data_IF_951489931302
#
_entry.id   IF_951489931302
#
_cell.length_a   1.000
_cell.length_b   1.000
_cell.length_c   1.000
_cell.angle_alpha   90.00
_cell.angle_beta   90.00
_cell.angle_gamma   90.00
#
_symmetry.space_group_name_H-M   'P 1'
#
loop_
_entity.id
_entity.type
_entity.pdbx_description
1 polymer ?
#
# COMPACT_ATOMS: atom_id res chain seq x y z
N UNK A 1 -23.00 5.56 -10.80
CA UNK A 1 -23.51 4.47 -10.48
C UNK A 1 -24.63 4.21 -11.73
N UNK A 2 -24.61 3.34 -12.84
CA UNK A 2 -25.31 3.35 -13.91
C UNK A 2 -26.15 2.21 -13.87
N UNK A 3 -27.54 2.70 -14.42
CA UNK A 3 -28.55 0.99 -14.07
C UNK A 3 -28.89 0.91 -15.98
N UNK A 4 -29.07 -0.34 -16.33
CA UNK A 4 -29.45 -0.93 -17.53
C UNK A 4 -30.54 -1.63 -16.98
N UNK A 5 -31.41 -1.93 -18.22
CA UNK A 5 -32.80 -2.81 -18.16
C UNK A 5 -31.96 -4.88 -18.18
N UNK A 6 -32.76 -5.54 -17.78
CA UNK A 6 -32.46 -6.80 -18.13
C UNK A 6 -32.57 -6.93 -19.85
N UNK A 7 -33.08 -6.50 -20.64
CA UNK A 7 -32.80 -6.71 -21.99
C UNK A 7 -31.58 -6.05 -22.76
N UNK A 8 -30.99 -5.05 -22.15
CA UNK A 8 -29.89 -4.45 -22.70
C UNK A 8 -28.79 -5.25 -22.82
N UNK A 9 -27.97 -5.02 -23.97
CA UNK A 9 -26.56 -5.76 -24.60
C UNK A 9 -25.63 -5.32 -23.23
N UNK A 10 -25.01 -6.72 -23.50
CA UNK A 10 -23.45 -6.29 -22.96
C UNK A 10 -22.62 -5.56 -23.55
N UNK A 11 -22.79 -5.39 -24.93
CA UNK A 11 -22.14 -4.09 -25.37
C UNK A 11 -22.38 -2.46 -24.91
N UNK A 12 -23.36 -2.61 -24.61
CA UNK A 12 -24.51 -1.31 -23.40
C UNK A 12 -23.97 -1.07 -22.71
N UNK A 13 -23.57 -2.25 -21.39
CA UNK A 13 -23.10 -2.66 -20.51
C UNK A 13 -21.57 -2.38 -20.68
N UNK A 14 -20.88 -3.01 -21.20
CA UNK A 14 -19.43 -2.46 -21.87
C UNK A 14 -19.17 -0.88 -22.07
N UNK A 15 -19.89 -0.58 -22.34
CA UNK A 15 -19.80 1.07 -22.74
C UNK A 15 -20.27 2.12 -21.46
N UNK A 16 -21.46 1.19 -20.96
CA UNK A 16 -21.44 2.41 -19.54
C UNK A 16 -20.40 1.83 -18.73
N UNK A 17 -19.64 1.19 -18.49
CA UNK A 17 -18.43 0.49 -17.90
C UNK A 17 -17.52 1.66 -18.23
N UNK A 18 -17.07 1.55 -19.43
CA UNK A 18 -15.67 3.06 -20.25
C UNK A 18 -16.33 4.22 -20.21
N UNK A 19 -17.24 4.42 -20.19
CA UNK A 19 -17.77 6.06 -19.95
C UNK A 19 -17.33 6.26 -19.36
N UNK A 20 -18.58 6.24 -18.30
CA UNK A 20 -18.69 6.62 -16.78
C UNK A 20 -17.18 5.75 -15.99
N UNK A 21 -16.23 5.25 -16.25
CA UNK A 21 -15.22 4.77 -15.69
C UNK A 21 -15.56 4.10 -14.24
N UNK A 22 -16.72 3.44 -14.41
CA UNK A 22 -16.70 2.41 -13.05
C UNK A 22 -16.99 0.77 -13.59
N UNK A 23 -16.66 0.73 -12.32
CA UNK A 23 -16.24 -1.33 -12.88
C UNK A 23 -17.27 -2.13 -12.84
N UNK A 24 -18.78 -1.85 -12.80
CA UNK A 24 -19.91 -2.57 -12.29
C UNK A 24 -21.01 -1.33 -13.13
N UNK A 25 -22.29 -2.05 -13.55
CA UNK A 25 -22.99 -1.68 -13.84
C UNK A 25 -24.55 -2.56 -12.91
N UNK A 26 -25.43 -1.95 -12.43
CA UNK A 26 -27.09 -2.51 -11.60
C UNK A 26 -27.96 -2.40 -12.71
N UNK A 27 -28.73 -3.44 -12.61
CA UNK A 27 -29.80 -4.31 -13.51
C UNK A 27 -31.05 -4.05 -12.70
N UNK A 28 -31.61 -3.49 -13.21
CA UNK A 28 -33.24 -3.06 -12.45
C UNK A 28 -34.34 -3.20 -13.42
N UNK A 29 -35.52 -4.21 -12.65
CA UNK A 29 -36.74 -4.59 -13.86
C UNK A 29 -37.97 -3.81 -12.53
N UNK A 30 -38.73 -3.14 -13.80
CA UNK A 30 -40.05 -2.64 -12.44
C UNK A 30 -39.39 -1.59 -11.37
N UNK A 31 -37.93 -1.18 -11.33
CA UNK A 31 -37.51 -0.06 -10.31
C UNK A 31 -36.87 -0.82 -9.04
N UNK A 32 -36.89 -2.43 -9.32
CA UNK A 32 -36.21 -3.14 -8.19
C UNK A 32 -34.81 -3.58 -8.86
N UNK A 33 -33.77 -3.54 -7.82
CA UNK A 33 -32.35 -3.89 -8.30
C UNK A 33 -32.67 -5.69 -8.30
N UNK A 34 -32.27 -6.21 -9.62
CA UNK A 34 -32.48 -7.66 -9.84
C UNK A 34 -31.14 -8.63 -10.87
N UNK A 35 -30.01 -7.73 -10.73
CA UNK A 35 -28.66 -7.84 -10.26
C UNK A 35 -27.90 -7.11 -10.72
N UNK A 36 -26.52 -7.55 -10.74
CA UNK A 36 -25.48 -6.82 -11.29
C UNK A 36 -24.24 -7.35 -11.90
N UNK A 37 -23.91 -6.60 -12.99
CA UNK A 37 -23.13 -7.17 -14.24
C UNK A 37 -21.53 -6.32 -13.95
N UNK A 38 -20.26 -6.92 -13.62
CA UNK A 38 -18.96 -6.44 -13.61
C UNK A 38 -18.57 -6.85 -14.91
N UNK A 39 -17.25 -5.98 -15.05
CA UNK A 39 -16.60 -6.25 -16.39
C UNK A 39 -15.57 -7.44 -16.49
N UNK A 40 -15.98 -7.68 -15.36
CA UNK A 40 -15.00 -9.44 -15.02
C UNK A 40 -16.28 -10.24 -15.99
N UNK A 41 -17.57 -10.02 -15.55
CA UNK A 41 -18.73 -10.96 -15.94
C UNK A 41 -18.49 -10.96 -17.67
N UNK A 42 -18.58 -9.78 -18.02
CA UNK A 42 -18.94 -9.68 -19.41
C UNK A 42 -17.13 -9.99 -20.38
N UNK A 43 -16.30 -10.28 -19.48
CA UNK A 43 -14.93 -10.84 -20.40
C UNK A 43 -15.38 -12.15 -19.60
N UNK A 44 -15.25 -12.39 -18.90
CA UNK A 44 -15.18 -14.15 -18.94
C UNK A 44 -16.80 -14.68 -19.36
N UNK A 45 -17.96 -14.28 -19.36
CA UNK A 45 -19.19 -15.00 -19.39
C UNK A 45 -19.33 -14.66 -20.59
N UNK A 46 -19.15 -13.85 -21.82
CA UNK A 46 -19.36 -13.43 -22.67
C UNK A 46 -18.04 -13.50 -23.95
N UNK A 47 -17.36 -12.69 -23.39
CA UNK A 47 -15.91 -12.37 -24.77
C UNK A 47 -14.96 -14.27 -24.46
N UNK A 48 -15.46 -14.45 -22.78
CA UNK A 48 -14.04 -15.56 -22.90
C UNK A 48 -15.11 -16.82 -23.52
N UNK A 49 -16.40 -17.43 -23.97
CA UNK A 49 -17.70 -17.86 -24.03
C UNK A 49 -17.21 -17.95 -25.48
N UNK A 50 -16.54 -16.88 -26.14
CA UNK A 50 -17.02 -16.52 -27.71
C UNK A 50 -18.46 -16.01 -27.96
N UNK A 51 -19.32 -15.56 -27.44
CA UNK A 51 -20.66 -15.19 -27.18
C UNK A 51 -20.35 -13.23 -28.01
N UNK A 52 -21.44 -13.07 -28.74
CA UNK A 52 -21.71 -11.65 -29.37
C UNK A 52 -22.50 -10.57 -28.34
N UNK A 53 -21.33 -9.91 -28.02
CA UNK A 53 -21.91 -9.00 -27.00
C UNK A 53 -22.76 -7.97 -26.99
N UNK A 54 -23.19 -7.66 -28.41
CA UNK A 54 -24.25 -6.72 -28.88
C UNK A 54 -25.68 -7.56 -29.03
N UNK A 55 -25.26 -9.04 -29.08
CA UNK A 55 -27.20 -9.74 -28.99
C UNK A 55 -27.08 -10.43 -28.04
N UNK A 56 -25.95 -10.43 -27.50
CA UNK A 56 -26.34 -11.20 -25.43
C UNK A 56 -27.15 -10.20 -24.44
N UNK A 57 -27.89 -10.49 -24.36
CA UNK A 57 -28.68 -9.81 -23.24
C UNK A 57 -27.97 -9.71 -21.58
N UNK A 58 -27.89 -8.52 -21.08
CA UNK A 58 -26.90 -8.48 -19.75
C UNK A 58 -27.52 -9.39 -18.42
N UNK A 59 -29.39 -9.72 -18.50
CA UNK A 59 -29.67 -10.76 -17.95
C UNK A 59 -28.72 -12.21 -18.00
N UNK A 60 -28.77 -12.39 -19.32
CA UNK A 60 -27.80 -13.96 -18.82
C UNK A 60 -26.82 -13.99 -18.36
N UNK A 61 -26.05 -12.63 -18.16
CA UNK A 61 -24.87 -12.70 -17.67
C UNK A 61 -23.89 -12.31 -16.21
N UNK A 62 -25.57 -11.44 -16.03
CA UNK A 62 -25.54 -10.75 -14.82
C UNK A 62 -25.32 -11.63 -13.32
N UNK A 63 -25.06 -11.65 -12.07
CA UNK A 63 -25.14 -12.03 -10.75
C UNK A 63 -26.54 -11.37 -10.00
N UNK A 64 -27.67 -13.09 -10.37
CA UNK A 64 -28.76 -12.41 -9.45
C UNK A 64 -29.06 -13.45 -8.73
N UNK A 65 -29.79 -13.70 -7.72
CA UNK A 65 -30.05 -12.08 -7.06
C UNK A 65 -28.72 -11.38 -6.60
N UNK A 66 -28.59 -10.08 -6.53
CA UNK A 66 -27.95 -9.25 -6.41
C UNK A 66 -27.18 -9.64 -4.61
N UNK A 67 -26.48 -9.32 -4.15
CA UNK A 67 -25.80 -9.03 -2.55
C UNK A 67 -25.95 -7.50 -2.51
N UNK A 68 -26.77 -7.15 -1.50
CA UNK A 68 -26.53 -5.97 -1.08
C UNK A 68 -26.62 -5.50 0.25
N UNK A 69 -26.61 -4.14 0.32
CA UNK A 69 -26.78 -3.44 2.18
C UNK A 69 -27.49 -2.77 1.91
N UNK A 70 -28.17 -2.04 2.63
CA UNK A 70 -28.88 -1.16 3.49
C UNK A 70 -28.18 0.10 3.68
N UNK A 71 -28.13 1.24 3.43
CA UNK A 71 -27.96 2.64 3.58
C UNK A 71 -27.01 2.88 5.15
N UNK A 72 -27.65 1.74 6.33
CA UNK A 72 -27.94 1.95 7.40
C UNK A 72 -26.48 0.94 8.26
N UNK A 73 -26.12 -0.05 7.43
CA UNK A 73 -25.21 -1.01 7.28
C UNK A 73 -23.73 0.00 7.26
N UNK A 74 -22.69 -0.61 8.12
CA UNK A 74 -21.69 0.03 8.15
C UNK A 74 -20.90 -0.57 7.44
N UNK A 75 -19.31 -0.03 7.87
CA UNK A 75 -17.78 -0.32 6.65
C UNK A 75 -17.91 -1.95 7.24
N UNK A 76 -18.14 -2.40 8.76
CA UNK A 76 -17.27 -3.79 9.08
C UNK A 76 -18.63 -4.57 8.18
N UNK A 77 -19.80 -4.27 8.07
CA UNK A 77 -20.51 -5.27 7.37
C UNK A 77 -20.21 -4.95 5.62
N UNK A 78 -19.77 -4.35 5.33
CA UNK A 78 -19.46 -4.24 3.63
C UNK A 78 -18.18 -5.14 3.89
N UNK A 79 -17.15 -4.89 4.60
CA UNK A 79 -15.92 -5.64 4.15
C UNK A 79 -16.49 -7.07 4.38
N UNK A 80 -16.82 -7.49 5.40
CA UNK A 80 -17.29 -8.84 5.75
C UNK A 80 -17.67 -9.31 4.67
N UNK A 81 -18.85 -8.84 3.95
CA UNK A 81 -19.48 -9.44 3.25
C UNK A 81 -18.83 -9.28 1.62
N UNK A 82 -17.77 -8.21 1.17
CA UNK A 82 -16.55 -8.25 0.36
C UNK A 82 -15.50 -9.85 0.55
N UNK A 83 -15.79 -10.12 1.68
CA UNK A 83 -14.65 -11.36 2.06
C UNK A 83 -15.64 -12.46 2.16
N UNK A 84 -16.47 -12.87 2.36
CA UNK A 84 -17.53 -13.90 2.76
C UNK A 84 -17.59 -14.23 1.10
N UNK A 85 -18.01 -13.43 0.55
CA UNK A 85 -18.64 -13.57 -1.05
C UNK A 85 -17.84 -13.08 -1.81
N UNK A 86 -16.50 -12.88 -1.43
CA UNK A 86 -15.67 -12.86 -2.84
C UNK A 86 -16.42 -11.61 -3.77
N UNK A 87 -16.84 -10.14 -3.00
CA UNK A 87 -17.64 -9.67 -4.27
C UNK A 87 -16.27 -8.20 -3.76
N UNK A 88 -16.38 -7.12 -4.56
CA UNK A 88 -15.44 -5.72 -4.47
C UNK A 88 -16.24 -4.45 -4.51
N UNK A 89 -17.81 -5.19 -4.63
CA UNK A 89 -18.53 -3.44 -4.92
C UNK A 89 -20.24 -4.36 -4.40
N UNK A 90 -20.52 -3.76 -3.48
CA UNK A 90 -21.97 -3.91 -3.12
C UNK A 90 -23.37 -3.15 -3.10
N UNK A 91 -24.20 -3.02 -4.47
CA UNK A 91 -24.77 -1.77 -3.96
C UNK A 91 -26.09 -1.69 -2.89
N UNK A 92 -25.64 -0.58 -2.77
CA UNK A 92 -26.86 -0.27 -1.23
C UNK A 92 -28.49 -0.05 -2.17
N UNK A 93 -29.46 -0.37 -0.52
CA UNK A 93 -30.98 -0.68 -1.12
C UNK A 93 -31.19 -0.30 -0.04
N UNK A 94 -32.34 0.37 -0.18
CA UNK A 94 -33.26 1.44 0.56
C UNK A 94 -34.67 1.09 0.04
N UNK A 95 -35.75 0.83 0.75
CA UNK A 95 -37.21 0.20 0.45
C UNK A 95 -37.00 -0.15 -1.24
N UNK A 96 -36.47 -1.68 -1.11
CA UNK A 96 -36.30 -2.40 -2.52
C UNK A 96 -35.81 -1.49 -3.89
N UNK A 97 -35.12 -0.14 -3.72
CA UNK A 97 -34.82 0.43 -4.70
C UNK A 97 -33.06 0.76 -4.11
N UNK A 98 -32.12 0.59 -5.35
CA UNK A 98 -31.04 1.11 -5.59
C UNK A 98 -30.84 2.55 -5.06
N UNK A 99 -30.23 2.62 -3.73
CA UNK A 99 -29.74 4.24 -3.69
C UNK A 99 -28.13 5.17 -3.94
N UNK A 100 -27.18 3.82 -4.18
CA UNK A 100 -25.78 3.69 -4.49
C UNK A 100 -25.42 2.30 -4.34
N UNK A 101 -23.49 2.66 -4.23
CA UNK A 101 -23.13 1.57 -4.40
C UNK A 101 -21.75 1.19 -3.48
N UNK A 102 -21.06 0.70 -2.51
CA UNK A 102 -20.21 0.93 -1.83
C UNK A 102 -18.91 -0.12 -2.55
N UNK A 103 -17.82 0.40 -2.57
CA UNK A 103 -16.51 -0.18 -3.88
C UNK A 103 -15.86 -0.60 -3.00
N UNK A 104 -15.18 -1.81 -2.62
CA UNK A 104 -13.50 -1.18 -2.20
C UNK A 104 -12.94 -0.30 -1.88
N UNK A 105 -12.76 0.09 -3.55
CA UNK A 105 -11.87 1.83 -3.67
C UNK A 105 -12.63 2.64 -2.98
N UNK A 106 -13.82 2.78 -2.52
CA UNK A 106 -14.19 4.26 -2.15
C UNK A 106 -13.94 3.81 -0.98
N UNK A 107 -13.77 2.80 -0.15
CA UNK A 107 -13.24 1.75 1.40
C UNK A 107 -11.66 2.54 1.62
N UNK A 108 -10.70 2.46 0.48
CA UNK A 108 -9.50 2.95 0.42
C UNK A 108 -9.31 4.16 0.80
N UNK A 109 -9.97 4.59 -0.58
CA UNK A 109 -9.76 6.21 -1.07
C UNK A 109 -10.14 7.33 0.49
N UNK A 110 -11.43 6.84 0.59
CA UNK A 110 -11.99 7.59 2.08
C UNK A 110 -11.27 6.85 3.59
N UNK A 111 -10.77 6.42 3.58
CA UNK A 111 -9.60 5.64 4.76
C UNK A 111 -10.65 5.26 5.63
N UNK A 112 -11.62 4.54 4.85
CA UNK A 112 -13.33 4.27 5.97
C UNK A 112 -12.99 3.10 6.64
N UNK A 113 -11.49 2.22 6.32
CA UNK A 113 -11.05 0.98 7.20
C UNK A 113 -9.59 0.69 7.20
N UNK A 114 -9.20 0.02 8.50
CA UNK A 114 -7.86 -0.15 8.31
C UNK A 114 -7.45 -0.84 7.18
N UNK A 115 -5.72 -0.89 6.93
CA UNK A 115 -5.19 -1.61 5.65
C UNK A 115 -5.18 -2.48 5.59
N UNK A 116 -5.17 -3.32 7.03
CA UNK A 116 -5.01 -4.80 7.17
C UNK A 116 -6.34 -5.49 6.51
N UNK A 117 -7.68 -5.03 6.86
CA UNK A 117 -8.53 -5.78 7.00
C UNK A 117 -9.13 -5.52 5.54
N UNK A 118 -8.73 -4.16 4.65
CA UNK A 118 -8.86 -4.15 2.99
C UNK A 118 -8.33 -5.46 2.49
N UNK A 119 -6.65 -5.48 3.14
CA UNK A 119 -6.05 -6.74 2.57
C UNK A 119 -6.34 -8.03 2.64
N UNK A 120 -7.20 -8.36 3.66
CA UNK A 120 -7.94 -9.97 3.85
C UNK A 120 -8.81 -9.71 2.56
N UNK A 121 -9.53 -8.97 2.62
CA UNK A 121 -10.73 -8.48 1.25
C UNK A 121 -9.92 -9.25 0.02
N UNK A 122 -9.12 -8.83 -0.18
CA UNK A 122 -7.93 -9.25 -1.44
C UNK A 122 -7.33 -10.18 -1.80
N UNK A 123 -7.00 -11.03 -0.65
CA UNK A 123 -6.03 -12.11 -0.47
C UNK A 123 -7.61 -13.17 -0.91
N UNK A 124 -8.51 -12.85 0.27
CA UNK A 124 -9.56 -13.97 -0.06
C UNK A 124 -9.93 -13.67 -1.68
N UNK A 125 -9.96 -12.96 -2.52
CA UNK A 125 -10.34 -12.82 -3.65
C UNK A 125 -9.44 -13.65 -4.61
N UNK A 126 -8.30 -13.09 -3.73
CA UNK A 126 -6.84 -13.77 -5.03
C UNK A 126 -7.14 -15.74 -5.35
N UNK A 127 -7.96 -16.44 -4.52
CA UNK A 127 -7.69 -17.71 -3.94
C UNK A 127 -6.55 -18.60 -4.17
N UNK A 128 -6.17 -19.48 -5.68
CA UNK A 128 -4.92 -20.02 -5.52
C UNK A 128 -4.24 -19.18 -6.59
N UNK A 129 -5.18 -18.92 -7.91
CA UNK A 129 -4.85 -17.91 -8.60
C UNK A 129 -4.38 -16.87 -8.93
N UNK A 130 -4.19 -15.68 -7.82
CA UNK A 130 -3.61 -14.82 -8.03
C UNK A 130 -2.68 -13.82 -8.38
N UNK A 131 -1.84 -13.08 -8.41
CA UNK A 131 -0.13 -12.84 -8.81
C UNK A 131 0.59 -13.47 -8.14
N UNK A 132 0.42 -14.71 -7.44
CA UNK A 132 1.02 -15.80 -6.66
C UNK A 132 1.04 -17.03 -7.17
N UNK A 133 0.28 -17.36 -8.63
CA UNK A 133 0.31 -18.49 -9.08
C UNK A 133 0.21 -18.21 -10.74
N UNK A 134 0.54 -16.64 -10.63
CA UNK A 134 0.61 -16.77 -12.24
C UNK A 134 2.03 -16.85 -12.47
N UNK A 135 2.55 -17.54 -13.80
CA UNK A 135 4.04 -17.78 -13.89
C UNK A 135 5.06 -16.28 -13.45
N UNK A 136 4.15 -15.06 -13.76
CA UNK A 136 5.14 -13.52 -13.35
C UNK A 136 5.13 -13.53 -11.94
N UNK A 137 4.68 -14.30 -11.10
CA UNK A 137 4.36 -14.36 -9.89
C UNK A 137 6.18 -14.77 -8.85
N UNK A 138 6.69 -15.42 -9.77
CA UNK A 138 7.86 -16.05 -8.37
C UNK A 138 8.75 -15.19 -8.32
N UNK A 139 9.08 -14.46 -9.55
CA UNK A 139 9.65 -13.23 -9.82
C UNK A 139 9.47 -12.27 -8.70
N UNK A 140 8.46 -11.66 -8.44
CA UNK A 140 7.87 -10.85 -7.01
C UNK A 140 7.87 -10.97 -6.19
N UNK A 141 7.44 -12.43 -5.74
CA UNK A 141 7.04 -12.92 -4.36
C UNK A 141 8.68 -13.24 -4.04
N UNK A 142 9.61 -13.77 -4.34
CA UNK A 142 10.95 -13.85 -3.94
C UNK A 142 12.31 -12.53 -4.06
N UNK A 143 11.35 -11.15 -5.13
CA UNK A 143 12.04 -9.96 -4.79
C UNK A 143 11.50 -9.39 -3.31
N UNK A 144 10.38 -9.63 -3.39
CA UNK A 144 9.83 -9.21 -2.10
C UNK A 144 10.09 -10.01 -0.65
N UNK A 145 10.37 -11.06 -0.76
CA UNK A 145 11.06 -12.04 0.47
C UNK A 145 12.60 -11.53 0.95
N UNK A 146 13.34 -11.44 -0.56
CA UNK A 146 14.44 -11.02 -0.64
C UNK A 146 14.51 -9.72 0.10
N UNK A 147 13.89 -8.85 -0.32
CA UNK A 147 13.92 -7.67 0.29
C UNK A 147 13.59 -6.99 1.66
N UNK A 148 12.91 -8.38 2.28
CA UNK A 148 12.11 -8.12 3.63
C UNK A 148 13.51 -8.91 4.78
N UNK A 149 13.87 -9.82 4.07
CA UNK A 149 15.10 -10.86 4.34
C UNK A 149 16.20 -9.35 4.34
N UNK A 150 16.65 -8.55 3.52
CA UNK A 150 17.49 -7.62 3.39
C UNK A 150 17.25 -6.45 4.93
N UNK A 151 16.30 -5.69 4.75
CA UNK A 151 15.56 -5.28 5.69
C UNK A 151 15.88 -5.75 7.20
N UNK A 152 15.17 -6.76 7.06
CA UNK A 152 14.90 -7.74 9.03
C UNK A 152 16.19 -8.01 9.14
N UNK A 153 17.69 -8.00 8.30
CA UNK A 153 19.12 -8.17 9.00
C UNK A 153 19.15 -6.77 9.53
N UNK A 154 19.04 -6.21 8.97
CA UNK A 154 19.79 -4.55 8.89
C UNK A 154 18.95 -4.03 9.88
N UNK A 155 17.21 -4.42 10.39
CA UNK A 155 16.94 -4.13 11.34
C UNK A 155 17.06 -4.92 12.69
N UNK A 156 17.85 -6.22 12.73
CA UNK A 156 18.19 -6.77 13.68
C UNK A 156 19.87 -6.14 14.49
N UNK A 157 20.36 -6.11 13.14
CA UNK A 157 22.07 -5.76 13.27
C UNK A 157 21.62 -4.24 14.15
N UNK A 158 20.81 -3.46 13.56
CA UNK A 158 20.44 -2.52 14.93
C UNK A 158 19.95 -2.52 16.08
N UNK A 159 19.36 -3.23 15.74
CA UNK A 159 18.59 -3.83 17.64
C UNK A 159 19.87 -4.40 18.40
N UNK A 160 20.56 -4.88 17.83
CA UNK A 160 22.04 -5.49 18.54
C UNK A 160 22.77 -4.68 18.97
N UNK A 161 23.34 -3.72 17.99
CA UNK A 161 24.41 -2.78 18.42
C UNK A 161 24.01 -2.05 18.92
N UNK A 162 23.00 -1.20 18.84
CA UNK A 162 22.23 -0.25 19.88
C UNK A 162 21.56 -0.48 21.34
N UNK A 163 21.49 -2.39 21.46
CA UNK A 163 21.01 -2.56 22.78
C UNK A 163 19.57 -1.95 22.67
N UNK A 164 18.62 -2.39 21.78
CA UNK A 164 17.14 -2.09 21.94
C UNK A 164 16.30 -3.06 22.08
N UNK A 165 15.60 -3.21 23.39
CA UNK A 165 14.56 -3.98 23.98
C UNK A 165 13.90 -4.53 22.73
N UNK A 166 13.05 -3.42 22.02
CA UNK A 166 12.23 -4.34 20.52
C UNK A 166 12.53 -3.96 19.39
N UNK A 167 12.27 -4.69 18.58
CA UNK A 167 12.90 -4.67 17.15
C UNK A 167 11.93 -2.86 16.46
N UNK A 168 10.67 -2.86 17.14
CA UNK A 168 9.93 -1.44 16.23
C UNK A 168 10.56 -0.58 16.68
N UNK A 169 11.30 -0.42 17.70
CA UNK A 169 12.34 0.42 17.74
C UNK A 169 13.52 0.61 17.37
N UNK A 170 14.36 -0.16 16.86
CA UNK A 170 15.31 -0.41 15.71
C UNK A 170 14.61 0.07 14.42
N UNK A 171 13.09 -0.56 14.14
CA UNK A 171 12.74 -0.05 12.91
C UNK A 171 12.55 1.24 13.03
N UNK A 172 11.49 1.86 14.24
CA UNK A 172 11.79 3.21 13.75
C UNK A 172 12.68 4.12 13.60
N UNK A 173 13.92 3.82 14.75
CA UNK A 173 15.17 4.03 15.26
C UNK A 173 15.77 4.51 13.63
N UNK A 174 15.73 3.06 12.94
CA UNK A 174 16.29 2.99 11.46
C UNK A 174 15.64 4.31 10.54
N UNK A 175 14.19 4.18 10.42
CA UNK A 175 13.10 4.97 9.77
C UNK A 175 13.86 6.76 9.85
N UNK A 176 13.46 6.90 11.15
CA UNK A 176 14.55 8.49 11.44
C UNK A 176 15.37 8.90 11.26
N UNK A 177 16.67 8.09 11.55
CA UNK A 177 18.16 8.31 11.38
C UNK A 177 18.04 8.70 9.42
N UNK A 178 17.69 7.34 8.52
CA UNK A 178 17.84 7.33 7.41
C UNK A 178 17.37 8.14 6.45
N UNK A 179 15.99 8.77 7.14
CA UNK A 179 15.16 9.80 6.57
C UNK A 179 15.98 11.29 6.97
N UNK A 180 16.57 11.45 8.47
CA UNK A 180 17.81 12.47 8.56
C UNK A 180 18.72 12.80 7.40
N UNK A 181 19.23 11.82 7.66
CA UNK A 181 20.19 11.51 6.56
C UNK A 181 20.14 11.98 5.09
N UNK A 182 19.24 11.32 4.37
CA UNK A 182 18.33 11.88 3.39
C UNK A 182 18.27 13.01 3.18
N UNK A 183 17.29 13.52 4.14
CA UNK A 183 17.13 15.64 4.10
C UNK A 183 18.50 16.24 4.45
N UNK A 184 19.55 15.75 4.97
CA UNK A 184 20.75 16.31 4.88
C UNK A 184 21.84 16.88 3.40
N UNK A 185 21.76 15.66 2.86
CA UNK A 185 22.31 15.32 1.46
C UNK A 185 21.89 16.28 0.44
N UNK A 186 22.76 16.74 -0.46
CA UNK A 186 22.05 17.24 -1.73
C UNK A 186 21.67 16.46 -2.57
N UNK A 187 20.81 16.74 -3.34
CA UNK A 187 19.42 16.00 -4.41
C UNK A 187 19.97 15.13 -4.94
N UNK A 188 21.32 15.25 -5.15
CA UNK A 188 22.31 14.24 -5.86
C UNK A 188 22.66 12.93 -5.01
N UNK A 189 23.28 13.04 -4.05
CA UNK A 189 24.05 12.32 -3.02
C UNK A 189 22.98 11.66 -2.27
N UNK A 190 21.63 12.17 -1.89
CA UNK A 190 20.50 11.56 -1.21
C UNK A 190 20.01 10.72 -2.42
N UNK A 191 19.79 10.16 -3.45
CA UNK A 191 19.66 9.74 -4.46
C UNK A 191 20.78 9.05 -4.51
N UNK A 192 21.51 8.71 -4.95
CA UNK A 192 22.94 8.39 -4.55
C UNK A 192 22.79 6.84 -3.31
N UNK A 193 22.84 7.81 -2.11
CA UNK A 193 23.08 7.19 -0.74
C UNK A 193 21.46 6.02 -0.83
N UNK A 194 20.14 6.66 -1.29
CA UNK A 194 18.35 6.16 -1.21
C UNK A 194 18.97 4.57 -2.33
N UNK A 195 19.64 4.85 -3.13
CA UNK A 195 19.82 3.84 -4.07
C UNK A 195 20.42 2.43 -3.92
N UNK A 196 21.51 2.50 -2.75
CA UNK A 196 21.86 1.65 -2.22
C UNK A 196 21.69 0.63 -0.76
N UNK A 197 20.39 1.39 -0.16
CA UNK A 197 19.81 0.57 0.63
C UNK A 197 18.73 0.01 0.54
N UNK A 198 17.92 -1.02 1.22
CA UNK A 198 17.06 -1.62 1.53
C UNK A 198 15.87 -1.50 0.19
N UNK A 199 15.12 -2.06 -0.69
CA UNK A 199 14.45 -1.48 -1.78
C UNK A 199 12.75 -1.01 -0.85
N UNK A 200 12.73 -1.87 -0.20
CA UNK A 200 11.59 -1.10 0.67
C UNK A 200 11.51 0.06 1.67
N UNK A 201 12.61 0.59 1.69
CA UNK A 201 12.98 1.77 1.99
C UNK A 201 12.77 3.28 1.04
N UNK A 202 13.22 2.35 -0.51
CA UNK A 202 12.95 3.48 -1.03
C UNK A 202 12.48 4.48 -1.52
N UNK A 203 10.66 4.29 -1.62
CA UNK A 203 9.54 4.78 -1.76
C UNK A 203 9.01 5.54 -0.85
N UNK A 204 9.22 5.55 0.12
CA UNK A 204 9.26 7.10 1.32
C UNK A 204 10.38 7.64 1.03
N UNK A 205 11.51 7.34 0.86
CA UNK A 205 12.79 8.44 1.27
C UNK A 205 12.64 8.78 -0.05
N UNK A 206 12.43 8.57 -0.90
CA UNK A 206 12.48 9.41 -2.51
C UNK A 206 11.13 10.15 -2.26
N UNK A 207 10.10 9.92 -1.91
CA UNK A 207 9.18 11.06 -1.30
C UNK A 207 9.57 12.10 -0.05
N UNK A 208 10.54 11.57 0.23
CA UNK A 208 10.90 12.74 1.16
C UNK A 208 11.14 14.28 0.05
N UNK A 209 11.02 15.99 0.84
CA UNK A 209 11.73 16.76 0.39
C UNK A 209 13.45 16.73 0.12
N UNK A 210 13.83 17.49 -0.79
CA UNK A 210 15.06 17.61 -1.02
C UNK A 210 15.93 18.65 -0.10
N UNK A 211 16.89 18.27 0.13
CA UNK A 211 17.91 18.45 1.01
C UNK A 211 19.20 19.56 0.44
N UNK A 212 20.16 20.53 1.09
CA UNK A 212 20.27 20.02 2.38
C UNK A 212 19.16 20.77 3.35
N UNK A 213 17.95 20.32 4.08
CA UNK A 213 17.20 20.58 5.11
C UNK A 213 18.50 21.00 6.32
N UNK A 214 18.28 22.68 6.63
CA UNK A 214 19.11 22.94 7.83
C UNK A 214 18.67 22.43 9.03
N UNK A 215 17.06 22.45 9.06
CA UNK A 215 16.20 22.08 10.44
C UNK A 215 16.72 20.92 10.84
N UNK A 216 17.50 19.74 9.98
CA UNK A 216 17.49 18.50 10.19
C UNK A 216 19.13 18.57 11.64
N UNK A 217 19.08 19.09 12.73
CA UNK A 217 20.12 18.89 13.58
C UNK A 217 20.41 17.74 13.86
N UNK A 218 21.78 17.63 14.61
CA UNK A 218 21.33 16.34 15.72
C UNK A 218 20.27 16.73 16.72
N UNK A 219 20.24 17.70 17.14
CA UNK A 219 18.69 18.08 18.92
C UNK A 219 17.82 17.33 17.69
N UNK A 220 17.38 17.80 16.34
CA UNK A 220 16.14 17.23 16.41
C UNK A 220 16.28 15.75 15.78
N UNK A 221 17.40 15.07 15.79
CA UNK A 221 17.40 13.36 15.39
C UNK A 221 17.03 13.07 16.54
N UNK A 222 17.67 13.17 18.00
CA UNK A 222 17.82 13.07 19.03
C UNK A 222 16.21 13.22 19.61
N UNK A 223 15.66 14.73 19.05
CA UNK A 223 14.12 14.63 19.76
C UNK A 223 13.38 13.38 19.19
N UNK A 224 13.39 13.08 17.60
CA UNK A 224 12.49 12.57 16.68
C UNK A 224 12.36 10.70 17.47
N UNK A 225 14.03 10.64 17.85
CA UNK A 225 14.57 9.16 18.03
C UNK A 225 13.39 9.03 19.53
N UNK A 226 13.18 9.92 20.30
CA UNK A 226 13.09 9.84 21.94
C UNK A 226 11.60 9.89 21.33
N UNK A 227 10.64 10.49 20.74
CA UNK A 227 9.13 10.52 20.61
C UNK A 227 9.12 9.53 19.40
N UNK A 228 9.15 8.81 18.76
CA UNK A 228 9.01 7.52 17.43
C UNK A 228 9.42 6.52 18.20
N UNK A 229 11.07 6.57 18.24
CA UNK A 229 11.15 5.32 18.37
C UNK A 229 11.24 5.14 20.42
N UNK A 230 10.99 6.00 20.91
CA UNK A 230 10.41 5.27 22.68
C UNK A 230 11.90 5.28 22.90
N UNK A 231 13.25 6.04 22.39
CA UNK A 231 14.51 6.07 22.98
C UNK A 231 14.74 7.05 24.24
N UNK A 232 15.09 6.85 25.25
CA UNK A 232 15.52 7.25 26.38
C UNK A 232 16.62 8.52 26.15
N UNK A 233 16.52 9.43 26.70
CA UNK A 233 16.61 10.89 26.76
C UNK A 233 18.69 10.55 26.64
N UNK A 234 19.26 9.77 27.71
CA UNK A 234 20.63 9.73 27.54
C UNK A 234 21.10 9.04 26.69
N UNK A 235 20.31 8.33 25.99
CA UNK A 235 20.63 7.05 24.64
C UNK A 235 20.60 7.40 23.38
N UNK A 236 19.68 8.73 23.17
CA UNK A 236 19.27 9.36 21.72
C UNK A 236 20.44 9.64 21.04
N UNK A 237 21.67 10.02 21.53
CA UNK A 237 22.77 10.29 20.84
C UNK A 237 23.51 9.06 20.66
N UNK A 238 24.01 8.20 21.35
CA UNK A 238 24.94 6.74 21.07
C UNK A 238 23.75 6.28 19.97
N UNK A 239 22.40 5.70 20.39
CA UNK A 239 21.42 5.01 19.48
C UNK A 239 21.78 5.76 17.68
N UNK A 240 21.51 6.84 18.11
CA UNK A 240 21.78 8.05 16.40
C UNK A 240 23.14 7.40 15.79
N UNK A 241 24.26 7.31 16.32
CA UNK A 241 25.51 7.38 16.11
C UNK A 241 25.82 5.97 15.44
N UNK A 242 25.26 4.70 16.57
CA UNK A 242 25.21 3.49 16.06
C UNK A 242 24.24 3.34 15.02
N UNK A 243 23.02 3.38 14.88
CA UNK A 243 21.95 3.49 13.64
C UNK A 243 22.79 3.70 12.58
N UNK A 244 23.41 5.41 12.54
CA UNK A 244 23.84 5.34 11.36
C UNK A 244 24.74 4.84 10.81
N UNK A 245 25.99 4.80 11.31
CA UNK A 245 27.39 3.33 11.25
C UNK A 245 26.70 2.27 10.81
N UNK A 246 26.15 1.40 11.59
CA UNK A 246 25.41 0.72 10.94
C UNK A 246 24.77 0.18 9.50
N UNK A 247 23.90 1.59 9.22
CA UNK A 247 23.39 2.25 7.98
C UNK A 247 24.82 2.25 7.19
N UNK A 248 25.40 2.90 7.57
CA UNK A 248 26.35 3.58 6.52
C UNK A 248 27.74 2.40 6.30
N UNK A 249 27.94 1.13 7.02
CA UNK A 249 28.47 0.10 6.65
C UNK A 249 28.00 -0.63 5.88
N UNK A 250 25.96 -0.81 5.59
CA UNK A 250 25.41 -1.49 5.00
C UNK A 250 25.57 -1.32 2.98
N UNK A 251 26.49 0.15 3.00
CA UNK A 251 26.58 0.49 1.83
C UNK A 251 28.40 0.50 1.63
N UNK A 252 28.54 1.40 0.09
CA UNK A 252 29.29 1.06 -0.53
C UNK A 252 30.43 2.04 0.57
N UNK A 253 32.01 1.39 0.63
CA UNK A 253 32.88 2.39 1.68
C UNK A 253 32.91 3.93 0.70
N UNK A 254 33.05 4.22 -0.43
CA UNK A 254 33.26 5.86 -1.05
C UNK A 254 31.49 6.67 -1.05
N UNK A 255 30.30 5.69 -1.11
CA UNK A 255 29.61 6.70 -0.58
C UNK A 255 28.93 6.40 0.61
N UNK A 256 29.48 5.83 1.77
CA UNK A 256 29.56 6.07 3.41
C UNK A 256 30.34 7.12 3.29
N UNK A 257 31.78 7.18 3.18
CA UNK A 257 32.49 8.59 3.08
C UNK A 257 31.92 9.79 2.75
N UNK A 258 31.04 10.10 1.20
CA UNK A 258 30.58 10.81 0.64
C UNK A 258 29.38 11.51 1.72
N UNK A 259 28.54 10.32 1.75
CA UNK A 259 27.64 10.95 2.97
C UNK A 259 27.97 11.59 4.37
N UNK A 260 28.97 10.92 4.86
CA UNK A 260 29.77 11.59 6.17
C UNK A 260 30.40 12.72 6.06
N UNK A 261 30.92 13.20 5.10
CA UNK A 261 31.51 14.13 4.32
C UNK A 261 30.48 15.31 3.87
N UNK A 262 29.51 14.99 4.06
CA UNK A 262 28.44 16.25 3.85
C UNK A 262 27.41 16.24 4.79
N UNK A 263 27.66 15.68 5.85
CA UNK A 263 26.69 15.95 7.41
C UNK A 263 27.14 17.46 7.94
N UNK A 264 26.79 18.20 8.40
CA UNK A 264 26.88 18.70 9.50
C UNK A 264 28.37 18.85 10.01
N UNK A 265 29.80 19.31 10.47
CA UNK A 265 30.83 19.70 11.43
C UNK A 265 30.20 18.78 12.35
N UNK A 266 29.30 19.36 13.35
CA UNK A 266 28.73 18.48 14.83
C UNK A 266 28.58 17.45 14.59
N UNK A 267 27.87 16.94 13.56
CA UNK A 267 27.24 15.09 13.34
C UNK A 267 28.99 14.54 12.79
N UNK A 268 29.57 15.01 12.01
CA UNK A 268 30.85 14.42 11.83
C UNK A 268 31.09 13.78 13.25
N UNK A 269 32.08 14.81 13.90
CA UNK A 269 32.34 14.72 15.43
C UNK A 269 31.89 13.71 15.80
N UNK A 270 30.46 13.66 15.72
CA UNK A 270 30.14 12.32 17.10
C UNK A 270 30.43 11.00 16.33
N UNK A 271 31.09 10.52 14.89
CA UNK A 271 31.40 9.41 14.19
C UNK A 271 32.53 9.12 14.64
N UNK A 272 33.36 10.04 14.64
CA UNK A 272 34.64 9.77 15.62
C UNK A 272 34.64 9.58 16.99
N UNK A 273 33.94 9.78 17.77
CA UNK A 273 33.79 9.97 19.59
C UNK A 273 32.77 8.64 19.51
N UNK A 274 32.36 7.72 18.64
CA UNK A 274 31.21 6.59 19.07
C UNK A 274 31.77 5.80 17.84
N UNK A 275 33.18 5.92 17.14
CA UNK A 275 33.84 4.89 16.51
C UNK A 275 34.60 3.89 17.25
#
# INVERSE_FOLDING_TARGET
MVVLKPSDSVLEAARAIEHNRIGAVAVQKDGRLVGIATDRDLTVRVLGQGLDASSTAISEVMSSPPLTLSPRDDTADALRLMKERNVRRIPLVEDERIVGMVTLDDLILDEAAPLEEIAEVVEAQIGEGGPADSERAPGRRRSLVRAETTLNRLVNLIQEEADLDYRDQARTALDVVVAALVRRLNAGEAKDFVSQLPSLLKPHLRALPPGPDRSVTQKYIEAELIRRAGIEEDRATSVFVTVANTVLDSISPGEAEQVRSQLPKEMQKLFETYS
#
